data_IF_584400126505
#
_entry.id   IF_584400126505
#
_cell.length_a   1.000
_cell.length_b   1.000
_cell.length_c   1.000
_cell.angle_alpha   90.00
_cell.angle_beta   90.00
_cell.angle_gamma   90.00
#
_symmetry.space_group_name_H-M   'P 1'
#
loop_
_entity.id
_entity.type
_entity.pdbx_description
1 polymer ?
#
# COMPACT_ATOMS: atom_id res chain seq x y z
N UNK A 1 10.50 -0.92 14.77
CA UNK A 1 10.27 -0.99 13.52
C UNK A 1 11.34 -0.91 12.83
N UNK A 2 11.47 0.18 12.28
CA UNK A 2 12.95 0.67 11.55
C UNK A 2 14.31 0.07 11.41
N UNK A 3 14.69 -0.24 12.65
CA UNK A 3 15.70 -1.64 13.31
C UNK A 3 15.67 -2.58 12.80
N UNK A 4 14.29 -3.34 13.34
CA UNK A 4 14.05 -4.65 12.78
C UNK A 4 13.79 -4.46 11.20
N UNK A 5 13.40 -3.89 10.57
CA UNK A 5 13.05 -3.86 9.00
C UNK A 5 14.74 -3.63 8.37
N UNK A 6 15.57 -3.34 9.12
CA UNK A 6 17.13 -3.31 8.01
C UNK A 6 17.51 -4.50 8.92
N UNK A 7 17.09 -5.40 9.94
CA UNK A 7 18.21 -6.59 10.64
C UNK A 7 17.38 -7.56 9.32
N UNK A 8 15.72 -7.66 9.09
CA UNK A 8 15.51 -8.81 8.04
C UNK A 8 15.92 -8.91 7.01
N UNK A 9 16.31 -7.01 6.38
CA UNK A 9 16.60 -7.47 4.65
C UNK A 9 18.21 -7.98 5.14
N UNK A 10 19.15 -7.68 5.96
CA UNK A 10 20.35 -8.04 5.94
C UNK A 10 20.40 -9.76 6.34
N UNK A 11 19.61 -10.03 6.72
CA UNK A 11 18.96 -11.71 7.82
C UNK A 11 19.11 -12.73 5.96
N UNK A 12 17.67 -12.17 5.52
CA UNK A 12 17.32 -12.69 4.49
C UNK A 12 17.80 -12.33 3.23
N UNK A 13 18.78 -11.39 2.91
CA UNK A 13 19.07 -11.02 1.60
C UNK A 13 18.13 -10.44 0.68
N UNK A 14 17.69 -9.45 0.81
CA UNK A 14 16.14 -8.86 0.48
C UNK A 14 16.74 -8.60 -1.11
N UNK A 15 18.15 -7.91 -0.97
CA UNK A 15 18.62 -7.26 -1.95
C UNK A 15 17.84 -5.85 -1.67
N UNK A 16 17.58 -5.24 -1.06
CA UNK A 16 16.77 -4.01 -0.76
C UNK A 16 18.11 -3.20 -0.13
N UNK A 17 18.54 -1.73 0.21
CA UNK A 17 19.57 -1.41 0.43
C UNK A 17 18.96 -0.56 1.60
N UNK A 18 19.89 -0.30 2.74
CA UNK A 18 19.58 0.48 3.69
C UNK A 18 18.51 2.00 3.44
N UNK A 19 19.17 2.36 3.01
CA UNK A 19 18.56 3.84 2.53
C UNK A 19 16.94 4.02 1.87
N UNK A 20 16.94 2.84 1.47
CA UNK A 20 15.43 2.18 0.71
C UNK A 20 14.57 2.08 1.57
N UNK A 21 14.95 1.53 3.25
CA UNK A 21 14.35 1.11 4.08
C UNK A 21 13.73 3.29 4.46
N UNK A 22 14.99 3.59 5.21
CA UNK A 22 14.85 4.96 5.11
C UNK A 22 13.43 5.45 4.19
N UNK A 23 13.52 5.61 3.19
CA UNK A 23 12.66 6.10 1.89
C UNK A 23 11.12 5.61 2.26
N UNK A 24 11.33 4.43 2.35
CA UNK A 24 10.23 3.72 2.67
C UNK A 24 9.16 3.65 3.54
N UNK A 25 9.64 4.29 5.00
CA UNK A 25 8.61 4.44 5.89
C UNK A 25 8.79 6.35 5.83
N UNK A 26 9.44 7.27 4.77
CA UNK A 26 9.06 8.49 4.72
C UNK A 26 7.87 9.08 3.94
N UNK A 27 8.01 7.75 2.72
CA UNK A 27 6.49 8.00 2.23
C UNK A 27 5.17 8.32 3.15
N UNK A 28 5.03 7.03 3.63
CA UNK A 28 3.83 6.79 4.48
C UNK A 28 3.67 8.07 5.55
N UNK A 29 4.56 9.05 5.97
CA UNK A 29 4.58 9.88 6.84
C UNK A 29 4.07 10.95 6.03
N UNK A 30 4.07 10.91 4.99
CA UNK A 30 3.65 12.36 3.91
C UNK A 30 2.71 12.10 3.96
N UNK A 31 2.40 10.34 2.91
CA UNK A 31 1.05 10.52 2.42
C UNK A 31 0.03 10.18 3.23
N UNK A 32 -0.02 9.75 4.82
CA UNK A 32 -0.58 9.84 5.98
C UNK A 32 -1.77 10.31 5.68
N UNK A 33 -1.50 11.64 6.24
CA UNK A 33 -2.46 13.20 6.20
C UNK A 33 -3.54 13.04 5.20
N UNK A 34 -3.06 13.07 3.90
CA UNK A 34 -3.93 13.58 2.92
C UNK A 34 -4.66 12.49 2.85
N UNK A 35 -4.37 11.04 2.58
CA UNK A 35 -4.94 9.58 2.31
C UNK A 35 -6.02 9.66 3.40
N UNK A 36 -5.87 10.25 4.92
CA UNK A 36 -6.49 9.59 5.57
C UNK A 36 -7.75 10.97 5.96
N UNK A 37 -7.74 11.94 5.14
CA UNK A 37 -8.68 13.21 4.89
C UNK A 37 -9.52 12.30 3.88
N UNK A 38 -8.98 12.40 2.84
CA UNK A 38 -10.11 11.26 1.53
C UNK A 38 -10.55 10.03 2.29
N UNK A 39 -9.97 9.58 2.97
CA UNK A 39 -10.99 8.12 3.51
C UNK A 39 -12.22 9.08 4.54
N UNK A 40 -11.73 9.71 5.19
CA UNK A 40 -12.75 10.22 6.31
C UNK A 40 -14.14 10.98 5.58
N UNK A 41 -13.90 11.53 4.50
CA UNK A 41 -14.84 12.06 3.31
C UNK A 41 -15.46 11.34 2.71
N UNK A 42 -15.04 10.46 2.05
CA UNK A 42 -15.78 9.74 1.16
C UNK A 42 -15.96 8.43 1.38
N UNK A 43 -15.13 7.99 2.41
CA UNK A 43 -15.16 6.11 2.70
C UNK A 43 -14.61 5.73 2.03
N UNK A 44 -13.62 6.02 0.99
CA UNK A 44 -13.23 5.34 -0.02
C UNK A 44 -11.82 4.89 0.49
N UNK A 45 -11.11 3.71 0.54
CA UNK A 45 -9.98 3.34 0.35
C UNK A 45 -9.26 3.23 -0.73
N UNK A 46 -8.68 5.04 -1.18
CA UNK A 46 -8.22 5.55 -2.04
C UNK A 46 -6.76 4.25 -2.68
N UNK A 47 -6.97 3.50 -3.52
CA UNK A 47 -5.58 2.78 -3.86
C UNK A 47 -4.38 3.25 -3.25
N UNK A 48 -3.92 3.07 -1.91
CA UNK A 48 -3.05 3.41 -1.51
C UNK A 48 -1.82 3.72 -1.54
N UNK A 49 -0.92 4.51 -2.27
CA UNK A 49 0.68 5.07 -2.22
C UNK A 49 0.95 3.62 -3.09
N UNK A 50 0.60 2.51 -3.81
CA UNK A 50 0.95 0.87 -3.42
C UNK A 50 1.89 0.93 -5.08
N UNK A 51 0.99 2.11 -5.93
CA UNK A 51 1.96 2.22 -7.41
C UNK A 51 2.33 2.95 -7.27
N UNK A 52 2.52 3.91 -6.79
CA UNK A 52 3.60 5.06 -6.26
C UNK A 52 4.86 4.61 -5.55
N UNK A 53 5.09 3.61 -4.75
CA UNK A 53 6.23 3.63 -3.87
C UNK A 53 6.77 1.97 -5.04
N UNK A 54 5.94 1.22 -5.67
CA UNK A 54 5.99 0.48 -6.68
C UNK A 54 6.93 0.45 -8.05
N UNK A 55 6.26 1.91 -8.50
CA UNK A 55 7.37 2.99 -9.10
C UNK A 55 8.35 3.23 -9.21
N UNK A 56 8.50 3.90 -7.97
CA UNK A 56 9.69 4.52 -7.64
C UNK A 56 10.59 3.28 -7.15
N UNK A 57 10.24 2.11 -6.46
CA UNK A 57 11.40 1.12 -6.02
C UNK A 57 11.55 0.45 -7.29
N UNK A 58 10.80 0.14 -8.80
CA UNK A 58 10.71 -0.75 -9.84
C UNK A 58 12.22 0.82 -10.51
N UNK A 59 11.96 2.02 -10.59
CA UNK A 59 13.22 2.47 -11.00
C UNK A 59 14.19 2.65 -10.06
N UNK A 60 14.46 2.13 -8.78
CA UNK A 60 15.55 2.05 -8.00
C UNK A 60 16.08 0.82 -7.84
N UNK A 61 15.59 -0.37 -7.86
CA UNK A 61 15.62 -1.42 -7.91
C UNK A 61 15.62 -2.40 -8.93
N UNK A 62 15.86 -2.28 -10.43
CA UNK A 62 15.40 -2.60 -11.10
C UNK A 62 15.90 -4.03 -11.52
N UNK A 63 15.09 -5.48 -11.94
CA UNK A 63 15.53 -6.40 -11.68
C UNK A 63 15.59 -7.35 -10.21
N UNK A 64 15.42 -6.69 -9.51
CA UNK A 64 14.68 -7.18 -7.75
C UNK A 64 13.78 -7.04 -7.74
N UNK A 65 13.05 -7.90 -7.84
CA UNK A 65 11.63 -8.25 -7.97
C UNK A 65 11.25 -8.26 -5.99
N UNK A 66 11.93 -8.88 -5.50
CA UNK A 66 11.89 -8.93 -4.03
C UNK A 66 12.16 -7.85 -3.25
N UNK A 67 13.56 -7.07 -3.64
CA UNK A 67 13.49 -5.73 -3.14
C UNK A 67 12.40 -4.54 -3.17
N UNK A 68 11.89 -4.20 -4.69
CA UNK A 68 10.85 -3.88 -4.82
C UNK A 68 9.50 -4.40 -4.19
N UNK A 69 8.95 -5.44 -3.74
CA UNK A 69 8.62 -5.69 -2.96
C UNK A 69 8.54 -5.16 -1.92
N UNK A 70 9.31 -5.43 -0.83
CA UNK A 70 9.61 -5.15 0.23
C UNK A 70 9.60 -3.39 0.52
N UNK A 71 9.87 -3.39 -0.50
CA UNK A 71 9.63 -1.44 -0.55
C UNK A 71 8.60 -1.30 -0.32
N UNK A 72 7.81 -1.78 -1.62
CA UNK A 72 5.89 -1.17 -1.69
C UNK A 72 5.64 -1.56 -0.12
N UNK A 73 5.96 -2.43 0.93
CA UNK A 73 4.99 -3.33 1.96
C UNK A 73 5.36 -2.19 2.87
N UNK A 74 7.01 -2.19 3.32
CA UNK A 74 7.37 -1.21 4.19
C UNK A 74 6.24 0.36 3.48
N UNK A 75 6.11 0.61 2.61
CA UNK A 75 5.53 1.92 1.53
C UNK A 75 4.22 1.98 2.10
N UNK A 76 3.30 0.99 1.92
CA UNK A 76 2.16 0.96 2.36
C UNK A 76 1.26 0.60 3.59
N UNK A 77 1.62 -0.59 3.78
CA UNK A 77 1.38 -1.40 4.90
C UNK A 77 0.98 -0.47 6.25
N UNK A 78 1.84 0.98 6.50
CA UNK A 78 1.70 1.25 7.86
C UNK A 78 0.58 2.37 7.47
N UNK A 79 0.48 2.94 6.57
CA UNK A 79 -0.49 3.57 6.12
C UNK A 79 -1.96 3.15 6.02
N UNK A 80 -1.96 1.63 5.46
CA UNK A 80 -3.58 1.00 5.76
C UNK A 80 -3.94 0.93 7.43
N UNK A 81 -2.61 0.25 8.26
CA UNK A 81 -2.89 -0.22 9.30
C UNK A 81 -3.22 1.16 10.10
N UNK A 82 -2.54 2.19 9.83
CA UNK A 82 -2.89 3.46 10.64
C UNK A 82 -4.21 3.61 10.79
N UNK A 83 -4.30 3.76 9.53
CA UNK A 83 -6.39 4.33 9.23
C UNK A 83 -6.97 3.40 9.81
N UNK A 84 -6.99 2.08 10.12
CA UNK A 84 -7.57 1.42 10.90
C UNK A 84 -7.79 1.75 12.17
N UNK A 85 -6.57 1.83 12.31
CA UNK A 85 -5.81 2.34 13.87
C UNK A 85 -6.96 3.42 14.28
N UNK A 86 -6.74 4.46 13.82
CA UNK A 86 -7.33 5.64 13.86
C UNK A 86 -8.94 5.08 14.14
N UNK A 87 -9.88 4.52 13.32
CA UNK A 87 -11.04 4.05 12.89
C UNK A 87 -11.20 3.64 14.22
N UNK A 88 -10.63 2.81 15.02
CA UNK A 88 -10.83 1.89 15.99
C UNK A 88 -10.94 3.06 17.09
N UNK A 89 -9.78 3.61 16.89
CA UNK A 89 -9.97 5.18 18.32
C UNK A 89 -10.73 5.40 18.28
N UNK A 90 -11.53 5.93 17.04
CA UNK A 90 -12.96 7.17 16.81
C UNK A 90 -13.69 5.99 17.11
N UNK A 91 -13.63 4.68 17.30
CA UNK A 91 -15.18 3.94 17.61
C UNK A 91 -14.80 3.77 18.90
N UNK A 92 -13.54 3.58 20.42
CA UNK A 92 -13.54 3.36 21.01
C UNK A 92 -13.97 4.81 21.94
N UNK A 93 -13.77 5.96 21.13
CA UNK A 93 -14.42 7.71 21.89
C UNK A 93 -15.61 7.17 21.87
N UNK A 94 -16.49 6.85 20.97
CA UNK A 94 -18.19 6.73 20.72
C UNK A 94 -18.36 5.98 21.85
N UNK A 95 -17.64 4.69 22.48
CA UNK A 95 -18.12 4.07 23.49
C UNK A 95 -17.52 4.65 25.03
N UNK A 96 -16.94 5.85 24.80
CA UNK A 96 -16.36 6.42 25.96
C UNK A 96 -15.10 5.11 26.79
N UNK A 97 -14.61 5.17 25.94
CA UNK A 97 -13.29 4.19 26.54
C UNK A 97 -12.27 5.13 26.59
N UNK A 98 -11.22 4.97 27.67
CA UNK A 98 -10.10 5.60 27.45
C UNK A 98 -9.38 5.39 26.66
N UNK A 99 -9.06 6.00 25.66
CA UNK A 99 -7.78 5.91 24.37
C UNK A 99 -6.55 5.27 24.76
N UNK A 100 -6.31 5.38 26.07
CA UNK A 100 -4.98 5.01 26.29
C UNK A 100 -5.09 3.38 26.78
N UNK A 101 -6.22 2.98 27.56
CA UNK A 101 -6.92 1.23 26.92
C UNK A 101 -7.10 1.06 25.68
N UNK A 102 -7.92 1.50 24.32
CA UNK A 102 -7.68 1.51 23.52
C UNK A 102 -6.27 1.42 22.67
N UNK A 103 -5.64 1.89 22.57
CA UNK A 103 -4.57 1.73 21.97
C UNK A 103 -3.20 0.70 22.49
N UNK A 104 -3.33 0.69 24.14
CA UNK A 104 -2.77 -0.78 24.24
C UNK A 104 -3.46 -1.55 23.72
N UNK A 105 -4.44 -1.91 23.96
CA UNK A 105 -5.45 -3.34 23.25
C UNK A 105 -5.18 -3.53 21.97
N UNK A 106 -5.66 -1.90 21.12
CA UNK A 106 -4.97 -2.54 19.37
C UNK A 106 -3.67 -3.18 19.63
N UNK A 107 -2.44 -2.11 20.52
CA UNK A 107 -1.26 -2.72 19.86
C UNK A 107 -0.84 -3.75 20.62
N UNK A 108 -1.52 -4.92 21.45
CA UNK A 108 -1.70 -6.05 22.09
C UNK A 108 -1.57 -7.33 20.33
N UNK A 109 -3.03 -6.75 20.50
CA UNK A 109 -3.82 -7.03 19.33
C UNK A 109 -2.95 -7.36 18.00
N UNK A 110 -2.74 -6.42 17.51
CA UNK A 110 -1.56 -6.45 16.63
C UNK A 110 -0.73 -7.20 16.50
N UNK A 111 0.47 -7.59 17.69
CA UNK A 111 1.21 -8.08 17.66
C UNK A 111 0.72 -9.39 17.88
N UNK A 112 -0.34 -9.92 18.68
CA UNK A 112 -0.53 -11.74 18.24
C UNK A 112 -1.08 -11.52 16.74
N UNK A 113 -1.93 -11.07 16.41
CA UNK A 113 -2.35 -11.01 14.82
C UNK A 113 -1.35 -11.07 13.91
N UNK A 114 -0.42 -10.70 14.08
CA UNK A 114 0.77 -10.49 13.29
C UNK A 114 1.51 -12.03 13.30
N UNK A 115 2.09 -12.55 14.63
CA UNK A 115 2.47 -13.80 14.83
C UNK A 115 1.61 -15.04 14.33
N UNK A 116 -0.04 -14.70 14.46
CA UNK A 116 -0.68 -15.95 14.23
C UNK A 116 -0.93 -15.99 13.39
N UNK A 117 -1.00 -15.19 12.38
CA UNK A 117 -1.29 -14.83 11.14
C UNK A 117 0.32 -15.33 10.10
N UNK A 118 1.35 -15.14 10.68
CA UNK A 118 2.62 -15.56 10.42
C UNK A 118 2.77 -16.61 10.03
N UNK A 119 2.29 -17.19 11.41
CA UNK A 119 2.43 -18.73 12.05
C UNK A 119 0.88 -19.82 11.26
N UNK A 120 0.22 -19.40 11.24
CA UNK A 120 -0.68 -20.01 10.17
C UNK A 120 -0.48 -20.10 8.85
N UNK A 121 0.12 -18.98 7.89
CA UNK A 121 0.56 -18.43 6.51
C UNK A 121 1.28 -19.67 6.36
N UNK A 122 2.46 -19.82 7.28
CA UNK A 122 3.68 -21.22 6.96
C UNK A 122 3.23 -22.29 6.90
N UNK A 123 2.47 -22.48 8.17
CA UNK A 123 1.52 -23.79 8.46
C UNK A 123 0.53 -24.32 7.29
N UNK A 124 0.33 -23.34 6.67
CA UNK A 124 -0.79 -24.09 5.67
C UNK A 124 0.07 -24.42 4.19
N UNK A 125 1.36 -23.28 3.91
CA UNK A 125 1.96 -23.22 2.77
C UNK A 125 2.96 -25.16 2.72
N UNK A 126 3.62 -25.37 4.26
CA UNK A 126 3.91 -26.38 4.51
C UNK A 126 2.96 -27.70 4.67
N UNK A 127 1.62 -27.50 5.44
CA UNK A 127 1.25 -28.77 5.75
C UNK A 127 0.05 -29.12 4.67
N UNK A 128 -0.22 -28.27 3.66
CA UNK A 128 -1.19 -28.52 2.58
C UNK A 128 -0.23 -29.08 1.32
N UNK A 129 -0.16 -30.09 0.58
CA UNK A 129 0.35 -30.47 -0.73
C UNK A 129 -0.88 -29.52 -1.51
N UNK A 130 0.27 -29.32 -2.76
CA UNK A 130 -0.03 -28.76 -3.72
C UNK A 130 -0.99 -27.17 -3.81
N UNK A 131 -1.19 -26.37 -2.45
CA UNK A 131 -1.67 -25.16 -2.19
C UNK A 131 -1.63 -24.31 -3.32
N UNK A 132 -2.30 -23.49 -3.66
CA UNK A 132 -2.39 -22.31 -4.23
C UNK A 132 -2.44 -22.75 -6.07
N UNK A 133 -2.45 -24.25 -6.34
CA UNK A 133 -2.30 -25.40 -7.22
C UNK A 133 -3.68 -25.28 -7.94
N UNK A 134 -4.00 -25.99 -9.01
CA UNK A 134 -4.90 -26.33 -10.07
C UNK A 134 -5.66 -27.81 -9.88
N UNK A 135 -4.35 -28.33 -8.79
CA UNK A 135 -4.17 -29.62 -8.77
C UNK A 135 -4.68 -30.22 -7.20
N UNK A 136 -5.14 -28.76 -6.43
CA UNK A 136 -5.45 -28.90 -4.95
C UNK A 136 -6.73 -30.39 -4.77
N UNK A 137 -7.00 -31.06 -4.25
CA UNK A 137 -7.80 -31.25 -3.67
C UNK A 137 -9.11 -30.72 -3.24
N UNK A 138 -8.71 -30.07 -2.37
CA UNK A 138 -9.68 -29.24 -1.49
C UNK A 138 -10.10 -27.53 -2.58
N UNK A 139 -9.63 -27.41 -3.26
CA UNK A 139 -9.80 -26.34 -3.82
C UNK A 139 -9.17 -25.01 -3.66
N UNK A 140 -8.30 -25.36 -2.74
CA UNK A 140 -7.48 -23.63 -2.02
C UNK A 140 -6.65 -23.07 -3.54
N UNK A 141 -7.19 -21.74 -3.69
CA UNK A 141 -6.92 -20.77 -4.31
C UNK A 141 -6.05 -19.09 -3.84
N UNK A 142 -5.05 -19.24 -4.20
CA UNK A 142 -4.72 -18.08 -3.39
C UNK A 142 -4.44 -16.63 -4.36
N UNK A 143 -5.20 -15.78 -4.47
CA UNK A 143 -5.97 -14.83 -5.56
C UNK A 143 -4.65 -13.95 -5.41
N UNK A 144 -4.61 -13.70 -4.39
CA UNK A 144 -4.04 -12.35 -3.85
C UNK A 144 -2.60 -12.39 -3.65
N UNK A 145 -2.05 -13.42 -3.57
CA UNK A 145 -0.53 -14.03 -3.47
C UNK A 145 -0.25 -14.09 -4.96
N UNK A 146 -1.46 -14.53 -6.11
CA UNK A 146 -1.29 -14.22 -7.67
C UNK A 146 -0.77 -13.10 -8.48
N UNK A 147 -1.43 -12.18 -7.93
CA UNK A 147 -1.41 -10.84 -8.07
C UNK A 147 -0.28 -10.08 -7.57
N UNK A 148 -0.09 -10.40 -6.28
CA UNK A 148 1.51 -9.26 -5.49
C UNK A 148 2.55 -10.05 -6.51
N UNK A 149 2.89 -11.36 -7.09
CA UNK A 149 3.64 -12.25 -7.58
C UNK A 149 3.43 -11.52 -9.06
N UNK A 150 2.42 -11.33 -9.72
CA UNK A 150 2.26 -10.87 -11.20
C UNK A 150 2.76 -9.54 -10.90
N UNK A 151 1.81 -8.38 -9.76
CA UNK A 151 3.02 -7.54 -10.05
C UNK A 151 4.03 -7.23 -9.83
N UNK A 152 4.75 -7.64 -8.87
CA UNK A 152 6.57 -7.87 -8.62
C UNK A 152 7.55 -8.21 -10.05
N UNK A 153 6.73 -8.90 -10.57
CA UNK A 153 7.38 -9.03 -11.69
C UNK A 153 7.38 -7.78 -13.04
N UNK A 154 5.99 -7.22 -13.08
CA UNK A 154 6.08 -6.08 -13.91
C UNK A 154 6.96 -4.68 -13.43
N UNK A 155 6.31 -4.60 -11.66
CA UNK A 155 7.35 -3.35 -11.26
C UNK A 155 8.61 -3.81 -11.10
N UNK A 156 9.02 -4.91 -10.52
CA UNK A 156 10.28 -5.13 -9.87
C UNK A 156 11.24 -5.64 -10.84
N UNK A 157 10.79 -6.79 -11.22
CA UNK A 157 11.81 -7.22 -12.54
C UNK A 157 11.65 -6.52 -13.87
N UNK A 158 10.88 -6.72 -14.49
CA UNK A 158 10.88 -5.80 -15.85
C UNK A 158 10.95 -4.04 -15.59
N UNK A 159 10.78 -4.01 -14.65
CA UNK A 159 10.59 -2.24 -14.04
C UNK A 159 9.66 -1.23 -15.28
N UNK A 160 9.42 0.14 -14.26
CA UNK A 160 9.15 0.96 -15.11
C UNK A 160 9.87 1.37 -16.25
N UNK A 161 11.09 1.24 -16.25
CA UNK A 161 12.21 1.81 -17.83
C UNK A 161 11.19 0.77 -18.94
N UNK A 162 10.99 -0.05 -19.05
CA UNK A 162 10.68 -0.97 -19.89
C UNK A 162 8.76 -0.89 -20.41
N UNK A 163 8.37 -0.31 -19.57
CA UNK A 163 6.95 -0.45 -19.79
C UNK A 163 6.47 1.16 -20.16
N UNK A 164 7.10 1.95 -19.10
CA UNK A 164 6.16 3.53 -19.02
C UNK A 164 7.44 4.48 -19.79
N UNK A 165 8.50 4.21 -19.44
CA UNK A 165 9.35 5.36 -20.38
C UNK A 165 8.65 6.31 -21.77
N UNK A 166 9.17 7.24 -22.10
CA UNK A 166 9.45 8.01 -23.17
C UNK A 166 9.41 7.08 -24.43
N UNK A 167 8.40 6.71 -24.90
CA UNK A 167 8.49 6.02 -26.21
C UNK A 167 8.56 4.36 -26.12
N UNK A 168 8.16 3.86 -24.98
CA UNK A 168 7.56 2.72 -24.60
C UNK A 168 5.66 2.08 -24.98
N UNK A 169 5.57 1.44 -24.31
CA UNK A 169 4.05 1.00 -25.17
C UNK A 169 2.87 1.44 -24.44
N UNK A 170 3.40 1.87 -22.63
CA UNK A 170 2.26 2.44 -22.07
C UNK A 170 3.30 3.88 -21.77
N UNK A 171 4.18 4.52 -22.42
CA UNK A 171 4.71 5.84 -21.65
C UNK A 171 3.46 6.72 -21.98
N UNK A 172 2.46 6.89 -22.54
CA UNK A 172 1.46 7.90 -23.05
C UNK A 172 0.95 7.17 -21.57
N UNK A 173 0.84 6.65 -20.86
CA UNK A 173 -0.09 6.40 -19.98
C UNK A 173 -0.09 7.59 -18.54
N UNK A 174 1.73 7.67 -18.92
CA UNK A 174 1.77 9.00 -17.69
C UNK A 174 1.24 9.98 -17.71
N UNK A 175 1.21 10.58 -18.86
CA UNK A 175 -0.26 11.59 -18.94
C UNK A 175 -1.43 11.86 -18.27
N UNK A 176 -1.45 10.48 -17.65
CA UNK A 176 -3.02 10.65 -16.10
C UNK A 176 -2.67 10.98 -15.44
N UNK A 177 -1.42 11.12 -14.94
CA UNK A 177 -0.27 11.67 -13.80
C UNK A 177 -1.16 12.85 -13.51
N UNK A 178 -1.14 13.83 -14.85
CA UNK A 178 -1.59 15.35 -14.75
C UNK A 178 -3.04 15.39 -14.31
N UNK A 179 -3.74 14.73 -15.07
CA UNK A 179 -5.43 14.47 -14.86
C UNK A 179 -5.99 14.98 -13.78
N UNK A 180 -5.10 14.04 -12.79
CA UNK A 180 -5.90 14.14 -11.25
C UNK A 180 -5.36 16.11 -11.17
N UNK A 181 -3.83 16.24 -10.96
CA UNK A 181 -4.30 17.93 -10.50
C UNK A 181 -4.44 18.73 -11.34
N UNK A 182 -4.99 18.72 -12.76
CA UNK A 182 -5.43 19.48 -13.34
C UNK A 182 -6.98 19.89 -13.34
N UNK A 183 -7.99 18.59 -13.11
CA UNK A 183 -8.97 18.43 -12.35
C UNK A 183 -9.33 18.99 -11.22
N UNK A 184 -8.36 18.98 -10.20
CA UNK A 184 -8.61 19.22 -9.28
C UNK A 184 -8.39 21.02 -9.10
N UNK A 185 -7.30 21.51 -10.09
CA UNK A 185 -7.06 22.79 -10.04
C UNK A 185 -8.21 23.95 -10.81
N UNK A 186 -9.15 22.96 -11.96
CA UNK A 186 -9.65 23.16 -12.62
C UNK A 186 -11.42 23.87 -11.69
N UNK A 187 -11.49 22.27 -11.23
CA UNK A 187 -12.61 22.41 -10.00
C UNK A 187 -12.59 23.72 -8.87
N UNK A 188 -11.42 24.09 -8.54
CA UNK A 188 -11.32 25.13 -7.22
C UNK A 188 -11.51 26.46 -7.91
N UNK A 189 -10.65 26.59 -9.44
CA UNK A 189 -11.03 27.89 -10.34
C UNK A 189 -12.76 28.27 -10.50
N UNK A 190 -13.44 27.08 -10.86
CA UNK A 190 -14.72 27.35 -11.31
C UNK A 190 -15.49 27.14 -9.98
N UNK A 191 -14.80 26.68 -8.63
CA UNK A 191 -15.85 27.00 -7.68
C UNK A 191 -15.97 27.90 -7.01
N UNK A 192 -14.54 29.15 -7.44
CA UNK A 192 -14.42 30.54 -7.18
C UNK A 192 -15.68 30.93 -7.83
N UNK A 193 -16.33 30.87 -8.87
CA UNK A 193 -17.34 31.53 -9.55
C UNK A 193 -18.89 30.99 -9.44
N UNK A 194 -18.74 29.71 -9.32
CA UNK A 194 -20.04 28.84 -9.25
C UNK A 194 -19.90 27.83 -8.35
N UNK A 195 -20.46 27.49 -6.74
CA UNK A 195 -20.81 27.09 -5.27
C UNK A 195 -21.02 25.31 -5.84
N UNK A 196 -21.64 25.39 -6.81
CA UNK A 196 -22.59 23.66 -7.35
C UNK A 196 -20.72 23.02 -7.82
N UNK A 197 -19.81 23.61 -7.90
CA UNK A 197 -18.40 22.56 -8.35
C UNK A 197 -18.01 22.35 -7.02
N UNK A 198 -17.96 22.58 -5.98
CA UNK A 198 -17.51 22.61 -4.80
C UNK A 198 -18.20 21.44 -4.15
N UNK A 199 -18.94 20.84 -4.60
CA UNK A 199 -19.46 19.53 -4.14
C UNK A 199 -18.85 18.09 -5.03
N UNK A 200 -18.02 18.58 -6.01
CA UNK A 200 -17.55 17.58 -6.87
C UNK A 200 -16.34 16.81 -5.84
N UNK A 201 -16.49 15.61 -5.66
CA UNK A 201 -15.73 14.59 -5.14
C UNK A 201 -14.93 14.11 -6.17
N UNK A 202 -13.63 14.47 -6.63
CA UNK A 202 -12.95 13.67 -7.84
C UNK A 202 -12.13 12.49 -7.48
N UNK A 203 -12.12 12.32 -5.88
CA UNK A 203 -11.47 11.35 -5.08
C UNK A 203 -12.71 10.15 -5.76
N UNK A 204 -13.70 10.25 -5.50
CA UNK A 204 -15.18 8.97 -6.22
C UNK A 204 -15.17 9.07 -7.10
N UNK A 205 -14.97 10.48 -8.06
CA UNK A 205 -14.90 9.42 -9.83
C UNK A 205 -13.82 8.77 -10.26
N UNK A 206 -12.50 9.19 -9.52
CA UNK A 206 -11.18 8.16 -10.05
C UNK A 206 -11.06 7.21 -9.28
N UNK A 207 -11.87 6.90 -7.68
CA UNK A 207 -11.99 6.09 -6.99
C UNK A 207 -12.12 4.67 -7.40
#
# INVERSE_FOLDING_TARGET
>A
MWVLSIIVNEVWHTGLPVWAVLLGFLLPLVYFLPIGIIKALTNISTNEINLITEFIGGYAFLGSPIANMSFKFLGYAGVAQGLEFIADQKLGHYFHIPPRTVFFAQGIATLVGALVQSGLTIGILEGVDNVCTSKQSGGYTCPHGTVTYSSSLIWGALGPGRNFSPGQIYGNLLWFFLVGPLVVLLTWALGRKWKFFNYIAWPVVFG
#
